data_IF_914937770679
#
_entry.id   IF_914937770679
#
_cell.length_a   1.000
_cell.length_b   1.000
_cell.length_c   1.000
_cell.angle_alpha   90.00
_cell.angle_beta   90.00
_cell.angle_gamma   90.00
#
_symmetry.space_group_name_H-M   'P 1'
#
loop_
_entity.id
_entity.type
_entity.pdbx_description
1 polymer ?
#
# COMPACT_ATOMS: atom_id res chain seq x y z
N UNK A 1 30.09 11.46 0.46
CA UNK A 1 28.72 11.44 -0.47
C UNK A 1 28.78 12.26 -1.80
N UNK A 2 28.03 11.71 -2.59
CA UNK A 2 28.09 12.55 -3.75
C UNK A 2 26.10 12.27 -4.17
N UNK A 3 26.14 13.11 -4.87
CA UNK A 3 24.27 13.24 -5.64
C UNK A 3 24.33 11.76 -6.59
N UNK A 4 23.30 11.04 -6.22
CA UNK A 4 23.33 10.10 -7.62
C UNK A 4 22.43 10.29 -8.52
N UNK A 5 21.97 10.22 -9.53
CA UNK A 5 21.43 10.98 -10.07
C UNK A 5 21.10 9.92 -11.30
N UNK A 6 19.54 9.41 -11.22
CA UNK A 6 19.07 8.03 -12.47
C UNK A 6 17.99 8.55 -13.02
N UNK A 7 17.75 7.93 -13.85
CA UNK A 7 16.54 8.15 -14.69
C UNK A 7 15.25 6.94 -13.85
N UNK A 8 13.94 6.81 -14.31
CA UNK A 8 12.80 6.02 -13.74
C UNK A 8 13.07 4.93 -14.08
N UNK A 9 13.59 4.87 -15.08
CA UNK A 9 13.76 3.41 -15.87
C UNK A 9 15.06 2.57 -15.32
N UNK A 10 16.36 2.82 -14.82
CA UNK A 10 16.95 2.49 -13.80
C UNK A 10 17.14 1.90 -12.75
N UNK A 11 15.71 2.52 -11.81
CA UNK A 11 15.59 1.65 -10.70
C UNK A 11 15.28 0.34 -10.51
N UNK A 12 14.78 -0.41 -9.29
CA UNK A 12 14.47 -1.55 -9.62
C UNK A 12 12.83 -1.68 -9.93
N UNK A 13 12.70 -3.04 -10.32
CA UNK A 13 11.06 -2.82 -11.06
C UNK A 13 10.53 -4.07 -10.45
N UNK A 14 9.92 -4.19 -9.52
CA UNK A 14 9.09 -5.45 -9.60
C UNK A 14 7.84 -5.91 -9.89
N UNK A 15 7.59 -6.50 -10.74
CA UNK A 15 6.26 -6.99 -10.92
C UNK A 15 5.43 -7.57 -10.38
N UNK A 16 3.82 -7.74 -10.41
CA UNK A 16 3.34 -7.95 -9.24
C UNK A 16 1.83 -8.62 -10.48
N UNK A 17 0.65 -9.44 -9.94
CA UNK A 17 -0.41 -9.68 -10.32
C UNK A 17 -1.26 -8.77 -11.23
N UNK A 18 -1.23 -7.33 -10.33
CA UNK A 18 -1.77 -6.10 -10.57
C UNK A 18 -1.17 -5.26 -11.60
N UNK A 19 -0.21 -5.70 -11.79
CA UNK A 19 1.30 -4.37 -12.44
C UNK A 19 2.12 -4.28 -11.45
N UNK A 20 2.84 -3.31 -11.31
CA UNK A 20 3.94 -3.26 -10.97
C UNK A 20 4.30 -2.09 -9.75
N UNK A 21 5.78 -2.23 -9.53
CA UNK A 21 6.04 -1.27 -8.53
C UNK A 21 7.45 -0.58 -8.69
N UNK A 22 7.85 0.10 -8.97
CA UNK A 22 9.16 0.91 -9.36
C UNK A 22 10.00 1.55 -7.73
N UNK A 23 10.79 1.00 -7.33
CA UNK A 23 11.14 1.43 -6.27
C UNK A 23 12.52 2.53 -6.25
N UNK A 24 12.10 3.83 -6.39
CA UNK A 24 12.57 4.87 -6.55
C UNK A 24 13.85 5.07 -5.43
N UNK A 25 13.14 5.07 -4.09
CA UNK A 25 14.22 5.08 -2.98
C UNK A 25 14.02 3.43 -2.09
N UNK A 26 14.55 2.49 -2.23
CA UNK A 26 13.94 1.44 -1.28
C UNK A 26 14.34 0.68 -0.24
N UNK A 27 14.69 2.20 0.81
CA UNK A 27 14.94 1.73 2.41
C UNK A 27 16.22 1.29 2.46
N UNK A 28 16.06 1.23 4.00
CA UNK A 28 17.69 0.59 4.39
C UNK A 28 18.49 -0.53 3.78
N UNK A 29 20.05 -0.43 3.26
CA UNK A 29 20.46 0.32 3.74
C UNK A 29 20.54 1.41 3.19
N UNK A 30 20.52 1.75 1.98
CA UNK A 30 20.72 2.76 1.05
C UNK A 30 20.41 4.25 1.63
N UNK A 31 18.91 3.98 2.06
CA UNK A 31 17.79 5.18 2.47
C UNK A 31 17.35 4.88 3.49
N UNK A 32 16.84 6.14 4.00
CA UNK A 32 16.26 5.89 5.62
C UNK A 32 14.77 6.26 5.37
N UNK A 33 13.82 6.17 4.23
CA UNK A 33 12.94 5.99 3.55
C UNK A 33 12.60 5.41 2.79
N UNK A 34 11.36 5.15 2.00
CA UNK A 34 10.89 4.21 0.76
C UNK A 34 10.02 5.70 -0.11
N UNK A 35 10.23 5.29 -1.39
CA UNK A 35 9.80 6.04 -2.31
C UNK A 35 9.55 5.04 -3.46
N UNK A 36 8.29 4.78 -3.98
CA UNK A 36 7.66 3.92 -4.83
C UNK A 36 6.61 4.69 -5.77
N UNK A 37 6.94 4.29 -7.42
CA UNK A 37 6.16 4.55 -8.23
C UNK A 37 4.87 3.25 -8.37
N UNK A 38 3.64 3.33 -7.98
CA UNK A 38 2.81 1.60 -8.31
C UNK A 38 2.13 2.19 -9.26
N UNK A 39 2.19 1.21 -10.16
CA UNK A 39 1.11 1.03 -11.37
C UNK A 39 0.56 -0.05 -11.12
N UNK A 40 -1.18 0.04 -10.88
CA UNK A 40 -2.20 -1.21 -10.71
C UNK A 40 -2.82 -0.82 -12.63
N UNK A 41 -2.86 -1.91 -13.39
CA UNK A 41 -3.65 -2.36 -14.42
C UNK A 41 -5.36 -2.24 -13.65
N UNK A 42 -5.91 -1.39 -14.79
CA UNK A 42 -7.57 -1.37 -14.62
C UNK A 42 -7.85 -2.88 -14.75
N UNK A 43 -9.13 -2.77 -13.81
CA UNK A 43 -9.77 -3.79 -12.95
C UNK A 43 -9.30 -4.73 -12.33
N UNK A 44 -7.86 -4.78 -12.09
CA UNK A 44 -7.05 -5.42 -10.77
C UNK A 44 -6.82 -4.52 -9.90
N UNK A 45 -6.76 -5.36 -8.39
CA UNK A 45 -7.07 -5.04 -7.12
C UNK A 45 -5.67 -5.55 -6.36
N UNK A 46 -5.06 -5.00 -5.20
CA UNK A 46 -3.84 -5.51 -4.73
C UNK A 46 -4.83 -6.48 -3.01
N UNK A 47 -4.25 -7.68 -2.77
CA UNK A 47 -4.27 -8.33 -1.63
C UNK A 47 -4.82 -7.22 -0.22
N UNK A 48 -5.74 -8.05 0.34
CA UNK A 48 -6.22 -7.30 2.02
C UNK A 48 -5.02 -7.28 2.76
N UNK A 49 -4.36 -6.62 3.24
CA UNK A 49 -3.37 -6.40 4.24
C UNK A 49 -3.63 -5.83 4.98
N UNK A 50 -2.88 -5.79 6.21
CA UNK A 50 -2.21 -4.82 6.93
C UNK A 50 -0.54 -4.71 6.95
N UNK A 51 -0.39 -3.73 8.09
CA UNK A 51 1.39 -3.99 8.33
C UNK A 51 1.15 -3.73 9.49
N UNK A 52 2.07 -4.01 10.62
CA UNK A 52 2.41 -4.04 12.00
C UNK A 52 3.26 -2.65 12.33
N UNK A 53 4.47 -2.56 11.63
CA UNK A 53 4.98 -1.38 12.02
C UNK A 53 4.96 -0.20 10.68
N UNK A 54 5.22 -0.53 9.44
CA UNK A 54 5.06 0.16 8.22
C UNK A 54 4.04 1.32 8.22
N UNK A 55 4.32 2.79 8.06
CA UNK A 55 3.32 3.86 7.74
C UNK A 55 3.51 3.91 6.33
N UNK A 56 2.25 4.44 5.22
CA UNK A 56 2.48 4.94 4.11
C UNK A 56 1.68 6.20 3.85
N UNK A 57 2.18 6.96 3.00
CA UNK A 57 1.20 7.90 2.24
C UNK A 57 1.40 7.72 0.71
N UNK A 58 0.10 7.70 0.27
CA UNK A 58 0.03 7.28 -1.07
C UNK A 58 -0.23 9.11 -1.64
N UNK A 59 -0.29 8.94 -2.85
CA UNK A 59 -0.60 10.35 -3.97
C UNK A 59 -0.99 9.88 -5.20
N UNK A 60 -2.31 9.88 -5.49
CA UNK A 60 -2.85 9.35 -6.89
C UNK A 60 -2.61 10.62 -7.68
N UNK A 61 -1.59 9.93 -8.49
CA UNK A 61 -0.84 10.91 -9.88
C UNK A 61 -1.80 10.47 -10.84
N UNK A 62 -2.26 9.50 -10.98
CA UNK A 62 -3.57 9.51 -12.54
C UNK A 62 -4.47 8.12 -12.03
N UNK A 63 -5.36 8.28 -13.09
CA UNK A 63 -6.00 7.05 -13.03
C UNK A 63 -7.37 6.97 -12.29
N UNK A 64 -8.15 6.28 -12.14
CA UNK A 64 -9.15 6.46 -10.86
C UNK A 64 -9.48 4.89 -10.31
N UNK A 65 -9.99 4.96 -8.87
CA UNK A 65 -9.80 3.53 -8.58
C UNK A 65 -10.82 3.66 -7.19
N UNK A 66 -10.94 2.61 -5.89
CA UNK A 66 -10.76 2.59 -4.98
C UNK A 66 -10.22 2.25 -4.00
N UNK A 67 -9.87 2.81 -2.90
CA UNK A 67 -9.31 2.80 -1.82
C UNK A 67 -10.64 1.81 -0.24
N UNK A 68 -10.26 0.44 -0.31
CA UNK A 68 -11.22 -0.63 0.55
C UNK A 68 -10.55 -0.28 2.08
N UNK A 69 -10.80 -0.10 2.54
CA UNK A 69 -10.19 0.40 4.27
C UNK A 69 -11.35 -0.03 5.26
N UNK A 70 -10.61 -0.96 6.60
CA UNK A 70 -11.27 -0.94 7.68
C UNK A 70 -11.36 0.25 8.37
N UNK A 71 -12.27 0.88 9.20
CA UNK A 71 -11.88 2.48 9.81
C UNK A 71 -11.12 2.03 11.05
N UNK A 72 -11.10 0.99 11.91
CA UNK A 72 -10.98 0.38 13.05
C UNK A 72 -9.30 -0.19 13.03
N UNK A 73 -8.60 0.24 13.79
CA UNK A 73 -7.08 -0.81 13.41
C UNK A 73 -7.37 -2.10 14.51
N UNK A 74 -6.39 -2.96 14.07
CA UNK A 74 -6.11 -4.53 14.03
C UNK A 74 -5.63 -4.20 15.60
N UNK A 75 -6.17 -5.23 16.25
CA UNK A 75 -5.38 -5.42 17.90
C UNK A 75 -4.21 -6.25 17.53
N UNK A 76 -3.07 -5.84 17.06
CA UNK A 76 -2.17 -6.61 16.96
C UNK A 76 -1.95 -7.45 17.70
N UNK A 77 -2.12 -7.68 18.75
CA UNK A 77 -2.06 -8.85 20.35
C UNK A 77 -2.80 -9.62 19.93
N UNK A 78 -4.46 -9.14 19.97
CA UNK A 78 -5.01 -10.26 19.78
C UNK A 78 -4.89 -11.20 18.46
N UNK A 79 -4.57 -10.51 17.35
CA UNK A 79 -4.20 -10.83 16.49
C UNK A 79 -3.21 -12.03 16.25
N UNK A 80 -1.97 -11.75 17.22
CA UNK A 80 -0.78 -12.61 17.19
C UNK A 80 -1.36 -14.05 17.73
N UNK A 81 -2.31 -13.61 19.25
CA UNK A 81 -2.59 -14.81 20.00
C UNK A 81 -3.66 -15.74 19.38
N UNK A 82 -4.19 -15.24 17.82
CA UNK A 82 -4.95 -15.89 17.34
C UNK A 82 -6.66 -15.64 17.78
N UNK A 83 -6.89 -14.54 18.18
CA UNK A 83 -8.10 -14.32 18.83
C UNK A 83 -9.39 -13.61 18.08
N UNK A 84 -8.97 -13.31 17.00
CA UNK A 84 -9.62 -13.06 15.77
C UNK A 84 -10.00 -14.12 15.32
N UNK A 85 -11.23 -14.52 15.47
CA UNK A 85 -12.27 -15.83 15.36
C UNK A 85 -12.47 -15.32 13.37
N UNK A 86 -12.75 -16.56 12.79
CA UNK A 86 -13.24 -16.60 11.03
C UNK A 86 -14.12 -15.68 11.33
N UNK A 87 -15.21 -15.53 11.85
CA UNK A 87 -16.43 -14.98 11.73
C UNK A 87 -16.19 -13.20 11.94
N UNK A 88 -14.89 -13.10 12.98
CA UNK A 88 -15.02 -11.72 13.57
C UNK A 88 -14.38 -10.77 11.83
N UNK A 89 -13.38 -12.21 11.66
CA UNK A 89 -12.52 -11.66 10.29
C UNK A 89 -13.57 -11.18 8.61
N UNK A 90 -14.51 -12.45 8.84
CA UNK A 90 -15.07 -12.34 7.84
C UNK A 90 -16.45 -10.94 7.91
N UNK A 91 -16.99 -10.79 9.37
CA UNK A 91 -17.71 -9.66 9.18
C UNK A 91 -16.83 -8.30 9.31
N UNK A 92 -15.29 -7.77 9.38
CA UNK A 92 -14.62 -7.03 8.94
C UNK A 92 -14.15 -6.81 7.50
N UNK A 93 -14.39 -8.17 6.50
CA UNK A 93 -14.07 -7.74 5.08
C UNK A 93 -15.63 -7.57 4.46
N UNK A 94 -16.93 -8.00 5.50
CA UNK A 94 -17.82 -7.44 4.55
C UNK A 94 -18.26 -5.99 5.22
N UNK A 95 -18.09 -5.41 5.87
CA UNK A 95 -17.37 -3.96 6.35
C UNK A 95 -16.99 -2.85 5.89
N UNK A 96 -15.97 -3.08 5.07
CA UNK A 96 -14.79 -2.35 4.56
C UNK A 96 -15.57 -1.03 3.55
N UNK A 97 -15.34 0.33 4.30
CA UNK A 97 -15.29 1.11 3.44
C UNK A 97 -14.87 1.31 2.62
N UNK A 98 -15.04 2.17 1.11
CA UNK A 98 -14.92 2.85 0.10
C UNK A 98 -14.59 4.12 -0.02
N UNK A 99 -13.53 4.68 -0.43
CA UNK A 99 -13.03 5.81 -0.92
C UNK A 99 -12.99 5.73 -2.37
N UNK A 100 -13.73 6.82 -3.08
CA UNK A 100 -12.94 7.21 -4.26
C UNK A 100 -11.62 7.52 -4.52
N UNK A 101 -10.75 6.93 -5.40
CA UNK A 101 -9.45 7.64 -5.87
C UNK A 101 -9.85 8.32 -7.27
N UNK A 102 -9.06 9.80 -7.08
CA UNK A 102 -8.66 9.78 -8.34
C UNK A 102 -7.42 11.25 -8.51
N UNK A 103 -7.21 11.59 -9.57
CA UNK A 103 -5.59 12.49 -9.36
C UNK A 103 -5.89 13.46 -8.44
N UNK A 104 -4.83 13.40 -7.53
CA UNK A 104 -4.84 14.54 -6.53
C UNK A 104 -5.27 14.19 -4.85
N UNK A 105 -5.85 13.10 -4.88
CA UNK A 105 -5.99 12.41 -3.36
C UNK A 105 -5.02 11.66 -2.45
N UNK A 106 -5.13 12.25 -1.83
CA UNK A 106 -3.83 11.89 -0.78
C UNK A 106 -4.70 10.99 0.31
N UNK A 107 -4.01 9.47 0.66
CA UNK A 107 -4.23 9.12 1.45
C UNK A 107 -3.06 8.52 2.29
N UNK A 108 -3.20 8.46 3.74
CA UNK A 108 -2.47 7.75 5.15
C UNK A 108 -2.77 6.69 5.35
N UNK A 109 -1.92 5.22 5.30
CA UNK A 109 -2.26 4.23 6.18
C UNK A 109 -1.35 4.14 7.31
N UNK A 110 -1.79 4.17 8.41
CA UNK A 110 -1.31 3.64 9.26
C UNK A 110 -0.99 2.28 10.21
N UNK A 111 -0.03 1.93 10.96
CA UNK A 111 -0.08 0.59 11.21
C UNK A 111 -1.22 -0.02 12.25
N UNK A 112 -1.31 -1.20 10.85
CA UNK A 112 -2.64 -2.14 12.00
C UNK A 112 -3.44 -1.32 11.17
N UNK A 113 -3.52 -0.64 9.77
CA UNK A 113 -4.64 -0.48 9.27
C UNK A 113 -5.33 -1.65 8.26
N UNK A 114 -6.32 -2.15 7.65
CA UNK A 114 -6.94 -2.80 6.65
C UNK A 114 -7.20 -2.62 5.48
N UNK A 115 -6.65 -2.72 4.55
CA UNK A 115 -6.79 -1.48 3.03
C UNK A 115 -6.60 -2.93 1.97
N UNK A 116 -6.71 -2.37 1.12
CA UNK A 116 -6.86 -2.79 -0.46
C UNK A 116 -6.94 -1.36 -1.47
N UNK A 117 -5.75 -1.79 -2.29
CA UNK A 117 -6.47 -0.74 -3.45
C UNK A 117 -7.12 -1.75 -4.92
N UNK A 118 -8.15 -0.76 -5.19
CA UNK A 118 -8.26 -1.15 -6.73
C UNK A 118 -8.58 -0.15 -7.98
N UNK A 119 -8.28 -0.67 -9.02
CA UNK A 119 -8.08 0.40 -9.59
C UNK A 119 -9.72 0.15 -11.37
N UNK A 120 -10.02 1.08 -11.28
CA UNK A 120 -10.94 1.22 -12.31
C UNK A 120 -10.66 1.60 -13.72
N UNK A 121 -9.56 2.23 -13.62
CA UNK A 121 -8.75 2.45 -15.08
C UNK A 121 -7.16 2.39 -14.51
N UNK A 122 -6.19 2.35 -15.46
CA UNK A 122 -5.20 2.08 -14.80
C UNK A 122 -4.54 3.39 -13.87
N UNK A 123 -4.34 3.03 -12.73
CA UNK A 123 -3.84 3.85 -11.57
C UNK A 123 -2.18 4.28 -11.06
N UNK A 124 -1.82 5.28 -11.13
CA UNK A 124 -0.45 5.71 -10.80
C UNK A 124 -0.61 6.44 -9.52
N UNK A 125 0.01 5.86 -8.74
CA UNK A 125 0.23 6.05 -7.15
C UNK A 125 1.91 5.82 -7.00
N UNK A 126 1.85 7.15 -6.33
CA UNK A 126 3.40 7.58 -5.42
C UNK A 126 3.22 7.55 -3.85
N UNK A 127 4.16 6.26 -3.44
CA UNK A 127 4.05 5.84 -2.15
C UNK A 127 5.52 6.54 -1.41
N UNK A 128 5.15 7.08 -0.29
CA UNK A 128 6.59 6.94 0.17
C UNK A 128 5.77 6.43 1.78
N UNK A 129 7.11 5.32 2.48
CA UNK A 129 6.59 4.88 3.93
C UNK A 129 7.65 4.99 4.71
N UNK A 130 7.65 4.54 5.60
CA UNK A 130 8.85 3.85 6.58
C UNK A 130 9.40 2.47 6.29
N UNK A 131 10.72 2.32 6.55
CA UNK A 131 11.43 1.11 5.80
C UNK A 131 11.33 -0.57 6.11
N UNK A 132 10.04 -0.75 6.38
CA UNK A 132 9.83 -2.40 7.28
C UNK A 132 8.94 -2.64 5.64
N UNK A 133 9.85 -3.15 4.77
CA UNK A 133 9.15 -3.78 3.17
C UNK A 133 8.36 -4.95 3.52
N UNK A 134 8.88 -5.66 4.42
CA UNK A 134 8.22 -7.13 4.46
C UNK A 134 7.48 -7.00 5.38
N UNK A 135 6.67 -6.44 5.91
CA UNK A 135 5.64 -5.88 7.02
C UNK A 135 4.57 -6.44 7.02
N UNK A 136 4.19 -7.38 5.97
CA UNK A 136 2.83 -7.34 5.80
C UNK A 136 1.86 -8.44 6.29
N UNK A 137 1.03 -8.92 6.77
CA UNK A 137 -0.19 -9.82 7.75
C UNK A 137 -1.40 -9.94 6.29
#
# INVERSE_FOLDING_TARGET
MTIDIKELDEVKKVNKPWGYEKWIADGKPNFKYVLKEILFKSNFKSSIQFHEFKEETNYVQSGTGILHYYPEPVNIKEWKNGHYSNEEIDKILKNLKQQKLSPGVVFHVKSCMIHRVEAITDLTLLETSTVELDDVI
#
